data_IF_776535413953
#
_entry.id   IF_776535413953
#
_cell.length_a   1.000
_cell.length_b   1.000
_cell.length_c   1.000
_cell.angle_alpha   90.00
_cell.angle_beta   90.00
_cell.angle_gamma   90.00
#
_symmetry.space_group_name_H-M   'P 1'
#
loop_
_entity.id
_entity.type
_entity.pdbx_description
1 polymer ?
#
# COMPACT_ATOMS: atom_id res chain seq x y z
N UNK A 1 10.62 8.53 20.63
CA UNK A 1 10.44 8.27 18.89
C UNK A 1 9.60 8.58 18.24
N UNK A 2 9.86 10.29 17.59
CA UNK A 2 8.70 10.78 17.11
C UNK A 2 9.76 12.13 16.86
N UNK A 3 9.51 11.95 15.45
CA UNK A 3 10.31 13.17 14.85
C UNK A 3 8.88 14.20 14.16
N UNK A 4 9.63 15.55 14.31
CA UNK A 4 8.45 16.56 13.61
C UNK A 4 8.22 16.65 12.24
N UNK A 5 9.39 15.83 11.53
CA UNK A 5 8.97 15.96 9.57
C UNK A 5 8.65 14.16 9.52
N UNK A 6 8.09 13.75 10.32
CA UNK A 6 7.23 12.08 10.33
C UNK A 6 6.18 12.00 10.75
N UNK A 7 5.16 12.47 9.78
CA UNK A 7 3.65 11.44 9.71
C UNK A 7 3.72 10.57 9.95
N UNK A 8 2.81 9.47 10.90
CA UNK A 8 2.64 8.22 10.34
C UNK A 8 0.97 8.09 10.51
N UNK A 9 0.53 7.68 9.52
CA UNK A 9 -1.01 7.21 9.59
C UNK A 9 -1.18 5.67 9.56
N UNK A 10 -2.20 5.05 10.40
CA UNK A 10 -2.70 3.85 10.27
C UNK A 10 -3.98 3.65 9.97
N UNK A 11 -4.43 2.60 9.51
CA UNK A 11 -6.31 2.14 9.23
C UNK A 11 -6.09 2.81 8.02
N UNK A 12 -5.39 3.76 7.03
CA UNK A 12 -5.82 4.30 6.14
C UNK A 12 -5.22 3.33 4.74
N UNK A 13 -6.38 3.30 3.68
CA UNK A 13 -5.96 2.93 2.15
C UNK A 13 -5.63 3.79 1.45
N UNK A 14 -4.24 3.77 1.14
CA UNK A 14 -3.61 4.25 -0.52
C UNK A 14 -4.83 4.42 -1.27
N UNK A 15 -5.72 3.48 -1.47
CA UNK A 15 -6.14 3.75 -2.96
C UNK A 15 -7.52 4.75 -2.49
N UNK A 16 -8.10 4.81 -1.53
CA UNK A 16 -9.34 5.58 -1.48
C UNK A 16 -8.91 7.32 -1.62
N UNK A 17 -7.77 7.67 -1.26
CA UNK A 17 -7.40 9.08 -1.49
C UNK A 17 -6.08 9.43 -2.50
N UNK A 18 -6.14 8.44 -3.67
CA UNK A 18 -4.79 8.18 -4.17
C UNK A 18 -4.38 9.59 -5.11
N UNK A 19 -5.63 9.93 -5.77
CA UNK A 19 -5.70 11.04 -6.14
C UNK A 19 -5.23 12.31 -5.97
N UNK A 20 -5.36 12.41 -4.48
CA UNK A 20 -5.67 13.72 -3.51
C UNK A 20 -3.71 13.75 -3.50
N UNK A 21 -3.30 12.25 -2.88
CA UNK A 21 -1.80 11.81 -2.94
C UNK A 21 -0.79 12.23 -3.88
N UNK A 22 -1.52 12.26 -4.88
CA UNK A 22 -0.65 12.18 -6.00
C UNK A 22 -0.52 13.78 -6.83
N UNK A 23 -1.83 14.41 -5.96
CA UNK A 23 -1.61 15.81 -6.75
C UNK A 23 -0.66 16.41 -5.45
N UNK A 24 -0.94 16.40 -4.32
CA UNK A 24 -0.64 16.71 -3.03
C UNK A 24 1.43 16.63 -2.70
N UNK A 25 1.95 15.45 -3.67
CA UNK A 25 3.01 15.09 -3.24
C UNK A 25 3.83 14.94 -4.64
N UNK A 26 5.31 15.46 -5.31
CA UNK A 26 6.18 15.37 -5.91
C UNK A 26 6.52 14.64 -6.44
N UNK A 27 6.53 13.23 -4.77
CA UNK A 27 7.37 11.66 -5.36
C UNK A 27 5.94 10.98 -4.48
N UNK A 28 5.88 9.88 -4.75
CA UNK A 28 5.40 8.87 -4.02
C UNK A 28 6.33 7.34 -3.92
N UNK A 29 6.88 6.76 -2.90
CA UNK A 29 7.43 5.75 -2.91
C UNK A 29 6.02 4.46 -2.06
N UNK A 30 5.91 3.56 -3.45
CA UNK A 30 4.49 2.90 -2.98
C UNK A 30 5.44 1.16 -2.72
N UNK A 31 5.44 0.80 -1.63
CA UNK A 31 5.47 -0.70 -1.34
C UNK A 31 4.60 -2.08 -1.12
N UNK A 32 3.21 -1.52 -1.38
CA UNK A 32 2.55 -2.40 -1.92
C UNK A 32 2.22 -3.23 -2.89
N UNK A 33 0.90 -3.76 -3.57
CA UNK A 33 1.13 -4.65 -4.54
C UNK A 33 0.67 -3.73 -6.10
N UNK A 34 1.92 -4.24 -6.33
CA UNK A 34 1.74 -3.34 -8.06
C UNK A 34 0.88 -3.67 -9.15
N UNK A 35 0.76 -4.51 -8.84
CA UNK A 35 -0.82 -5.50 -9.55
C UNK A 35 -2.37 -4.33 -8.90
N UNK A 36 -2.38 -4.05 -8.11
CA UNK A 36 -3.53 -3.14 -7.57
C UNK A 36 -2.91 -1.73 -7.75
N UNK A 37 -2.09 -1.21 -7.92
CA UNK A 37 -1.57 -0.34 -8.32
C UNK A 37 -1.93 0.25 -9.64
N UNK A 38 -1.64 -1.18 -10.60
CA UNK A 38 -2.38 -0.93 -11.95
C UNK A 38 -3.31 -1.07 -12.68
N UNK A 39 -4.31 -1.09 -11.40
CA UNK A 39 -5.85 -2.03 -11.64
C UNK A 39 -6.01 -2.99 -12.28
N UNK A 40 -4.99 -4.07 -11.86
CA UNK A 40 -4.79 -5.72 -12.62
C UNK A 40 -4.94 -5.75 -14.10
N UNK A 41 -4.38 -4.55 -14.95
CA UNK A 41 -4.58 -4.14 -16.29
C UNK A 41 -3.64 -5.12 -16.82
N UNK A 42 -2.83 -5.95 -16.15
CA UNK A 42 -2.01 -6.88 -16.69
C UNK A 42 -2.30 -8.16 -16.26
N UNK A 43 -3.57 -8.91 -15.80
CA UNK A 43 -4.21 -9.86 -14.60
C UNK A 43 -2.90 -9.76 -13.51
N UNK A 44 -3.51 -10.55 -12.42
CA UNK A 44 -3.23 -10.89 -11.26
C UNK A 44 -1.32 -11.95 -11.31
N UNK A 45 -0.70 -10.92 -10.78
CA UNK A 45 0.41 -12.06 -10.15
C UNK A 45 0.21 -12.73 -9.38
N UNK A 46 0.59 -14.14 -9.37
CA UNK A 46 0.56 -15.17 -9.21
C UNK A 46 1.17 -15.44 -7.63
N UNK A 47 0.81 -14.52 -6.85
CA UNK A 47 1.46 -14.60 -5.32
C UNK A 47 0.96 -15.83 -4.53
N UNK A 48 2.14 -16.60 -3.91
CA UNK A 48 1.66 -18.05 -2.92
C UNK A 48 1.41 -17.52 -1.21
N UNK A 49 0.34 -17.35 -0.91
CA UNK A 49 -0.25 -17.31 0.12
C UNK A 49 0.45 -18.19 1.42
N UNK A 50 0.00 -17.93 2.40
CA UNK A 50 0.85 -18.75 3.70
C UNK A 50 -0.22 -18.55 4.55
N UNK A 51 -0.86 -19.95 4.70
CA UNK A 51 -1.91 -19.88 6.03
C UNK A 51 -1.12 -20.14 7.57
N UNK A 52 -1.39 -19.49 8.28
CA UNK A 52 -0.41 -19.71 9.44
C UNK A 52 -1.73 -20.34 10.40
N UNK A 53 -1.98 -21.28 10.83
CA UNK A 53 -2.57 -22.32 11.72
C UNK A 53 -1.58 -22.27 13.17
N UNK A 54 -2.44 -21.59 14.22
CA UNK A 54 -1.81 -21.72 15.65
C UNK A 54 -2.55 -22.88 15.98
N UNK A 55 -1.78 -24.12 16.32
CA UNK A 55 -1.94 -25.02 17.21
C UNK A 55 -1.55 -24.99 18.23
N UNK A 56 -3.00 -25.36 19.23
CA UNK A 56 -3.25 -25.01 20.90
C UNK A 56 -2.90 -26.84 21.27
#
# INVERSE_FOLDING_TARGET
>A
MDNPLIDVQTGVDFFNDRDAYLSEFPRIIYTGMIDKFFDYQYGELGYRSLKFEKRC
#
